data_IF_526335502779
#
_entry.id   IF_526335502779
#
_cell.length_a   1.000
_cell.length_b   1.000
_cell.length_c   1.000
_cell.angle_alpha   90.00
_cell.angle_beta   90.00
_cell.angle_gamma   90.00
#
_symmetry.space_group_name_H-M   'P 1'
#
loop_
_entity.id
_entity.type
_entity.pdbx_description
1 polymer ?
#
# COMPACT_ATOMS: atom_id res chain seq x y z
N UNK A 1 -5.62 10.76 -4.91
CA UNK A 1 -6.36 9.03 -5.04
C UNK A 1 -7.54 9.38 -3.81
N UNK A 2 -8.62 8.18 -4.26
CA UNK A 2 -9.59 8.03 -3.22
C UNK A 2 -9.50 6.53 -2.76
N UNK A 3 -9.28 6.02 -2.27
CA UNK A 3 -9.33 5.13 -1.54
C UNK A 3 -10.44 4.57 -0.27
N UNK A 4 -11.72 3.72 -0.44
CA UNK A 4 -12.43 3.59 0.59
C UNK A 4 -12.63 1.93 0.53
N UNK A 5 -12.24 1.08 1.97
CA UNK A 5 -12.12 0.41 1.89
C UNK A 5 -14.14 -0.30 1.92
N UNK A 6 -14.41 0.38 2.57
CA UNK A 6 -16.02 0.20 2.76
C UNK A 6 -17.13 1.03 1.59
N UNK A 7 -17.94 0.21 0.79
CA UNK A 7 -19.06 0.77 0.80
C UNK A 7 -20.12 1.48 1.68
N UNK A 8 -21.12 2.21 1.23
CA UNK A 8 -22.13 3.16 2.08
C UNK A 8 -22.66 2.13 2.70
N UNK A 9 -22.50 1.01 2.56
CA UNK A 9 -23.62 -0.58 3.19
C UNK A 9 -22.91 -1.25 3.89
N UNK A 10 -21.76 -0.83 4.28
CA UNK A 10 -20.70 -1.48 5.47
C UNK A 10 -20.03 -2.65 4.76
N UNK A 11 -19.78 -3.38 3.40
CA UNK A 11 -18.92 -4.44 2.75
C UNK A 11 -18.04 -3.69 2.27
N UNK A 12 -17.11 -4.78 1.50
CA UNK A 12 -16.09 -4.13 1.35
C UNK A 12 -15.97 -3.80 -0.08
N UNK A 13 -15.79 -2.44 -0.32
CA UNK A 13 -15.82 -2.04 -1.66
C UNK A 13 -15.55 -3.13 -3.10
N UNK A 14 -16.81 -3.01 -3.55
CA UNK A 14 -16.13 -4.44 -4.66
C UNK A 14 -15.28 -3.76 -5.71
N UNK A 15 -15.31 -2.62 -6.36
CA UNK A 15 -14.00 -1.90 -6.88
C UNK A 15 -12.36 -1.92 -6.58
N UNK A 16 -12.33 -2.18 -4.69
CA UNK A 16 -10.98 -1.97 -4.10
C UNK A 16 -9.41 -2.07 -4.82
N UNK A 17 -10.06 -4.06 -4.84
CA UNK A 17 -9.15 -4.67 -5.25
C UNK A 17 -8.90 -4.86 -6.64
N UNK A 18 -9.91 -3.97 -7.74
CA UNK A 18 -9.53 -4.12 -9.34
C UNK A 18 -9.01 -2.87 -9.36
N UNK A 19 -10.38 -2.07 -9.81
CA UNK A 19 -9.92 -0.39 -10.18
C UNK A 19 -9.33 0.32 -9.78
N UNK A 20 -9.24 0.42 -8.21
CA UNK A 20 -8.90 1.76 -7.21
C UNK A 20 -6.98 0.85 -7.07
N UNK A 21 -7.51 -0.28 -6.98
CA UNK A 21 -5.50 -1.30 -6.69
C UNK A 21 -4.68 -0.83 -8.12
N UNK A 22 -5.43 -1.23 -9.00
CA UNK A 22 -5.00 -1.28 -10.59
C UNK A 22 -4.42 0.63 -10.94
N UNK A 23 -5.42 1.52 -10.96
CA UNK A 23 -5.17 3.11 -10.80
C UNK A 23 -4.17 3.65 -9.91
N UNK A 24 -4.18 3.09 -8.40
CA UNK A 24 -2.92 3.27 -7.67
C UNK A 24 -2.03 2.93 -7.94
N UNK A 25 -1.80 1.72 -8.49
CA UNK A 25 -0.40 1.09 -9.56
C UNK A 25 0.16 1.85 -10.57
N UNK A 26 -0.74 2.27 -11.54
CA UNK A 26 -0.60 3.08 -12.88
C UNK A 26 0.03 4.01 -12.22
N UNK A 27 -0.69 4.97 -11.41
CA UNK A 27 -0.19 6.34 -11.05
C UNK A 27 1.11 6.49 -10.28
N UNK A 28 1.45 5.49 -8.91
CA UNK A 28 2.45 5.63 -8.37
C UNK A 28 3.46 5.14 -9.41
N UNK A 29 3.55 3.88 -10.36
CA UNK A 29 4.49 3.41 -11.27
C UNK A 29 5.12 4.69 -11.69
N UNK A 30 3.80 5.55 -12.58
CA UNK A 30 4.43 6.39 -13.59
C UNK A 30 4.82 8.19 -12.59
N UNK A 31 4.91 8.05 -11.11
CA UNK A 31 5.22 9.13 -10.74
C UNK A 31 6.49 8.38 -10.85
N UNK A 32 7.04 7.66 -10.20
CA UNK A 32 8.39 7.27 -10.38
C UNK A 32 9.49 7.08 -11.31
N UNK A 33 8.77 7.61 -12.30
CA UNK A 33 9.72 7.72 -13.77
C UNK A 33 10.46 8.74 -14.09
N UNK A 34 11.31 9.01 -14.24
CA UNK A 34 12.37 9.97 -14.88
C UNK A 34 13.01 9.64 -16.69
N UNK A 35 11.68 10.21 -17.08
CA UNK A 35 11.97 9.68 -18.66
C UNK A 35 11.37 8.79 -18.91
N UNK A 36 12.44 7.30 -19.35
CA UNK A 36 12.34 5.96 -19.11
C UNK A 36 12.74 5.41 -18.74
N UNK A 37 13.55 5.32 -17.65
CA UNK A 37 13.85 5.33 -16.34
C UNK A 37 12.92 5.54 -14.59
N UNK A 38 12.91 4.07 -14.45
CA UNK A 38 12.11 3.96 -12.85
C UNK A 38 13.32 4.67 -11.95
N UNK A 39 13.74 5.42 -11.33
CA UNK A 39 14.36 6.23 -10.33
C UNK A 39 13.60 5.82 -9.46
N UNK A 40 12.64 6.35 -8.38
CA UNK A 40 12.16 6.25 -7.57
C UNK A 40 10.71 5.30 -7.39
N UNK A 41 10.20 4.52 -6.17
CA UNK A 41 9.41 3.68 -6.11
C UNK A 41 9.36 2.26 -6.69
N UNK A 42 10.83 2.22 -6.80
CA UNK A 42 11.10 0.78 -6.68
C UNK A 42 10.39 -0.14 -6.20
N UNK A 43 10.50 -1.94 -6.96
CA UNK A 43 9.03 -2.63 -6.49
C UNK A 43 10.01 -3.11 -5.45
N UNK A 44 11.61 -3.28 -4.98
CA UNK A 44 11.93 -3.75 -3.91
C UNK A 44 12.02 -2.54 -2.62
N UNK A 45 11.37 -1.38 -3.54
CA UNK A 45 11.36 -0.35 -1.98
C UNK A 45 9.93 -0.72 -1.41
N UNK A 46 8.84 -0.46 -2.43
CA UNK A 46 7.81 -0.80 -1.77
C UNK A 46 7.30 -2.43 -1.30
N UNK A 47 7.92 -3.28 -1.31
CA UNK A 47 7.53 -4.49 -0.87
C UNK A 47 8.05 -4.68 0.60
N UNK A 48 8.92 -3.89 1.24
CA UNK A 48 9.68 -3.50 2.15
C UNK A 48 8.42 -2.70 3.01
N UNK A 49 7.60 -2.39 3.16
CA UNK A 49 6.36 -1.89 3.54
C UNK A 49 5.39 -2.58 3.52
N UNK A 50 5.14 -3.49 2.20
CA UNK A 50 4.39 -4.82 1.87
C UNK A 50 4.72 -5.66 3.12
N UNK A 51 5.51 -6.20 2.96
CA UNK A 51 6.22 -7.17 4.12
C UNK A 51 6.15 -6.79 5.51
N UNK A 52 6.26 -5.46 5.62
CA UNK A 52 6.07 -5.44 7.29
C UNK A 52 5.00 -5.38 7.87
N UNK A 53 3.65 -4.54 6.66
CA UNK A 53 2.00 -5.09 7.07
C UNK A 53 1.86 -6.15 7.05
N UNK A 54 2.50 -7.28 7.07
CA UNK A 54 2.37 -8.48 6.51
C UNK A 54 2.81 -9.24 7.84
N UNK A 55 3.93 -9.23 8.34
CA UNK A 55 4.38 -9.26 9.04
C UNK A 55 3.44 -9.11 10.71
N UNK A 56 2.60 -7.96 10.77
CA UNK A 56 1.98 -7.05 11.77
C UNK A 56 0.53 -8.56 11.94
N UNK A 57 0.17 -8.54 10.42
CA UNK A 57 -1.20 -9.26 10.57
C UNK A 57 -0.94 -10.60 10.43
N UNK A 58 0.64 -11.47 10.37
CA UNK A 58 0.84 -12.71 10.95
C UNK A 58 0.93 -12.61 12.70
N UNK A 59 1.41 -11.93 13.06
CA UNK A 59 1.74 -11.71 14.46
C UNK A 59 0.17 -11.23 15.26
N UNK A 60 -0.72 -10.95 14.84
CA UNK A 60 -2.01 -10.82 15.24
C UNK A 60 -2.64 -11.84 15.00
N UNK A 61 -2.54 -12.74 14.42
CA UNK A 61 -3.28 -13.77 13.78
C UNK A 61 -2.37 -15.15 14.88
N UNK A 62 -1.14 -14.64 15.39
CA UNK A 62 -0.29 -15.50 16.09
C UNK A 62 -0.90 -15.28 17.73
N UNK A 63 -2.16 -14.86 17.98
CA UNK A 63 -2.60 -14.29 19.24
C UNK A 63 -2.21 -12.90 19.43
N UNK A 64 -1.30 -11.99 19.14
CA UNK A 64 -0.84 -10.74 19.40
C UNK A 64 -2.21 -9.78 19.50
N UNK A 65 -2.01 -8.39 20.47
CA UNK A 65 -2.77 -8.06 20.66
C UNK A 65 -2.94 -6.86 19.32
N UNK A 66 -4.25 -6.59 18.85
CA UNK A 66 -4.09 -5.61 17.39
C UNK A 66 -4.60 -4.04 18.46
N UNK A 67 -4.71 -3.53 19.17
CA UNK A 67 -4.75 -2.86 20.45
C UNK A 67 -3.11 -2.54 20.24
N UNK A 68 -2.36 -3.16 20.91
CA UNK A 68 -1.00 -3.00 21.08
C UNK A 68 0.09 -2.74 20.05
N UNK A 69 -0.27 -3.18 19.17
CA UNK A 69 0.47 -3.84 17.54
C UNK A 69 0.17 -2.10 17.01
N UNK A 70 -1.48 -1.97 16.80
CA UNK A 70 -1.70 -0.51 15.82
C UNK A 70 -0.85 0.70 15.86
N UNK A 71 -0.07 1.27 16.96
CA UNK A 71 0.76 1.98 17.24
C UNK A 71 2.03 2.08 16.32
N UNK A 72 2.12 0.68 15.93
CA UNK A 72 3.85 0.11 15.30
C UNK A 72 3.01 0.22 14.22
N UNK A 73 2.36 -0.53 13.59
CA UNK A 73 1.46 -0.57 12.17
C UNK A 73 1.21 0.91 11.52
N UNK A 74 0.82 1.78 12.29
CA UNK A 74 0.40 2.96 11.80
C UNK A 74 2.01 3.66 11.89
N UNK A 75 3.59 3.47 12.22
CA UNK A 75 4.58 4.08 12.39
C UNK A 75 4.79 3.63 10.74
N UNK A 76 4.41 2.80 10.25
CA UNK A 76 4.77 2.54 8.71
C UNK A 76 4.80 4.34 8.09
N UNK A 77 3.74 5.38 8.28
CA UNK A 77 3.43 6.78 7.85
C UNK A 77 4.99 6.96 8.29
N UNK A 78 5.29 7.26 9.30
CA UNK A 78 6.50 7.70 9.44
C UNK A 78 8.02 7.53 8.80
N UNK A 79 7.85 5.77 9.13
CA UNK A 79 9.17 5.22 7.75
C UNK A 79 8.37 5.56 6.10
N UNK A 80 7.49 5.77 5.41
CA UNK A 80 7.00 6.57 4.40
C UNK A 80 7.64 7.68 4.51
N UNK A 81 7.27 8.30 5.22
CA UNK A 81 8.04 9.94 5.20
C UNK A 81 9.20 9.86 4.98
N UNK A 82 10.24 9.04 5.83
CA UNK A 82 11.59 8.89 5.84
C UNK A 82 11.82 8.79 4.66
N UNK A 83 11.23 7.36 4.01
CA UNK A 83 11.71 7.08 2.60
C UNK A 83 11.39 7.84 1.70
N UNK A 84 10.69 9.00 1.74
CA UNK A 84 10.06 9.90 0.68
C UNK A 84 11.15 11.08 0.74
N UNK A 85 11.56 11.55 2.01
CA UNK A 85 12.57 12.16 1.95
C UNK A 85 14.07 12.11 1.73
N UNK A 86 14.07 10.59 1.49
CA UNK A 86 15.57 9.95 0.94
C UNK A 86 15.33 9.77 -0.44
N UNK A 87 13.86 10.19 -1.30
CA UNK A 87 13.60 10.19 -2.40
C UNK A 87 13.58 8.56 -3.04
N UNK A 88 13.62 7.59 -2.10
CA UNK A 88 13.08 6.07 -2.69
C UNK A 88 11.72 6.20 -2.74
N UNK A 89 10.70 6.58 -2.71
CA UNK A 89 9.23 6.68 -2.95
C UNK A 89 9.05 8.39 -3.62
N UNK A 90 7.74 7.92 -3.70
CA UNK A 90 7.20 9.59 -4.13
C UNK A 90 5.87 9.62 -3.46
N UNK A 91 5.55 10.74 -3.23
CA UNK A 91 4.37 11.58 -2.48
C UNK A 91 3.36 10.75 -2.72
N UNK A 92 3.07 10.19 -3.86
CA UNK A 92 1.69 9.82 -4.19
C UNK A 92 1.44 8.16 -2.96
N UNK A 93 2.83 7.26 -3.02
CA UNK A 93 2.95 5.89 -2.67
C UNK A 93 2.67 6.28 -0.97
N UNK A 94 3.67 7.55 -0.55
CA UNK A 94 2.80 8.00 1.17
C UNK A 94 1.62 8.18 0.98
N UNK A 95 0.86 8.87 0.30
CA UNK A 95 -0.75 9.39 0.36
C UNK A 95 -1.36 7.93 0.32
N UNK A 96 -0.90 6.98 -0.49
CA UNK A 96 -2.17 5.64 -0.07
C UNK A 96 -1.78 5.28 0.40
N UNK A 97 -0.80 4.87 1.41
CA UNK A 97 -0.66 4.09 2.43
C UNK A 97 -0.82 4.50 3.70
N UNK A 98 -0.51 6.27 3.70
CA UNK A 98 -1.72 6.94 4.86
C UNK A 98 -3.05 6.76 4.51
N UNK A 99 -3.57 6.73 3.97
CA UNK A 99 -5.04 6.20 3.79
C UNK A 99 -5.55 5.30 4.05
N UNK A 100 -4.74 4.19 3.45
CA UNK A 100 -5.12 2.89 4.31
C UNK A 100 -4.84 2.61 5.60
N UNK A 101 -3.93 3.65 6.63
CA UNK A 101 -3.51 3.02 7.36
C UNK A 101 -4.86 3.80 8.21
N UNK A 102 -5.47 5.12 7.52
CA UNK A 102 -6.06 5.96 8.25
C UNK A 102 -7.25 4.72 8.66
N UNK A 103 -7.79 3.68 7.91
CA UNK A 103 -8.40 3.07 7.81
C UNK A 103 -8.48 1.58 8.73
N UNK A 104 -7.57 1.35 9.20
CA UNK A 104 -7.38 0.30 10.04
C UNK A 104 -7.85 0.59 11.57
N UNK A 105 -8.54 -0.12 11.90
CA UNK A 105 -8.78 0.12 13.32
C UNK A 105 -9.05 -0.94 14.24
N UNK A 106 -9.08 -0.87 15.72
CA UNK A 106 -8.93 -2.59 16.24
C UNK A 106 -10.32 -3.00 16.42
N UNK A 107 -11.63 -1.93 16.48
CA UNK A 107 -12.55 -2.15 16.39
C UNK A 107 -13.10 -3.27 15.36
N UNK A 108 -12.48 -3.25 14.59
CA UNK A 108 -13.13 -3.61 13.32
C UNK A 108 -11.82 -4.86 12.89
N UNK A 109 -11.51 -5.64 13.09
CA UNK A 109 -10.04 -5.98 12.63
C UNK A 109 -10.21 -6.72 11.12
N UNK A 110 -11.25 -7.17 10.45
CA UNK A 110 -11.16 -7.25 8.71
C UNK A 110 -10.60 -5.86 8.45
N UNK A 111 -10.16 -4.95 8.78
CA UNK A 111 -9.98 -3.77 8.01
C UNK A 111 -8.67 -3.30 7.97
N UNK A 112 -7.85 -4.37 8.52
CA UNK A 112 -6.67 -4.67 8.09
C UNK A 112 -5.96 -5.63 7.68
N UNK A 113 -7.37 -6.94 7.12
CA UNK A 113 -7.69 -7.65 6.29
C UNK A 113 -7.57 -7.25 4.85
N UNK A 114 -8.48 -6.35 5.22
CA UNK A 114 -8.71 -5.55 3.62
C UNK A 114 -7.73 -4.20 3.69
N UNK A 115 -6.78 -4.05 4.43
CA UNK A 115 -5.34 -3.17 3.73
C UNK A 115 -4.56 -3.97 3.16
N UNK A 116 -4.08 -5.47 3.73
CA UNK A 116 -3.12 -6.26 3.25
C UNK A 116 -3.81 -6.56 1.79
N UNK A 117 -4.90 -7.20 1.72
CA UNK A 117 -6.01 -7.28 0.41
C UNK A 117 -5.53 -6.67 -0.51
N UNK A 118 -5.77 -5.33 -0.19
CA UNK A 118 -5.51 -4.37 -0.76
C UNK A 118 -3.78 -3.98 -1.52
N UNK A 119 -3.12 -4.11 -0.33
CA UNK A 119 -1.86 -4.03 -0.77
C UNK A 119 -1.44 -5.01 -1.55
N UNK A 120 -1.44 -5.89 -1.44
CA UNK A 120 -1.20 -7.18 -2.21
C UNK A 120 -1.99 -6.92 -4.23
N UNK A 121 -2.94 -7.01 -4.17
CA UNK A 121 -3.56 -6.66 -5.58
C UNK A 121 -3.11 -5.34 -6.00
N UNK A 122 -2.63 -4.48 -5.30
CA UNK A 122 -1.81 -3.45 -5.43
C UNK A 122 -0.04 -3.19 -6.50
N UNK A 123 0.34 -4.90 -5.62
CA UNK A 123 1.56 -5.23 -5.75
C UNK A 123 1.48 -5.63 -7.16
N UNK A 124 0.37 -6.57 -6.92
CA UNK A 124 0.14 -7.35 -8.45
C UNK A 124 0.35 -6.49 -9.83
N UNK A 125 -0.64 -5.16 -9.92
CA UNK A 125 -0.72 -4.68 -10.78
C UNK A 125 0.66 -3.43 -10.72
N UNK A 126 1.32 -3.15 -9.86
CA UNK A 126 2.10 -2.78 -9.91
C UNK A 126 3.65 -3.68 -10.35
N UNK A 127 3.80 -4.27 -10.47
CA UNK A 127 4.67 -5.32 -11.12
C UNK A 127 4.09 -5.62 -12.23
N UNK A 128 2.71 -5.42 -13.14
CA UNK A 128 2.58 -5.04 -14.53
C UNK A 128 3.11 -4.06 -14.96
N UNK A 129 2.70 -3.05 -15.04
CA UNK A 129 3.20 -1.90 -15.32
C UNK A 129 4.23 -1.57 -15.04
N UNK A 130 5.47 -1.32 -14.11
CA UNK A 130 6.94 -2.00 -13.77
C UNK A 130 7.39 -2.97 -15.06
N UNK A 131 6.87 -3.54 -15.50
CA UNK A 131 7.08 -4.36 -16.39
C UNK A 131 7.02 -4.08 -18.19
N UNK A 132 6.52 -3.13 -17.85
CA UNK A 132 6.14 -2.15 -19.48
C UNK A 132 6.82 -1.27 -20.01
N UNK A 133 7.58 -0.83 -18.59
CA UNK A 133 8.96 0.06 -19.10
C UNK A 133 9.90 -0.22 -19.39
N UNK A 134 10.04 -1.42 -19.03
CA UNK A 134 11.60 -2.14 -19.74
C UNK A 134 11.28 -2.89 -21.11
N UNK A 135 10.04 -3.18 -21.23
CA UNK A 135 9.65 -3.51 -22.48
C UNK A 135 9.94 -2.44 -24.24
N UNK A 136 9.74 -0.78 -23.50
CA UNK A 136 10.00 0.48 -24.41
C UNK A 136 11.31 0.82 -24.50
N UNK A 137 12.49 -0.31 -23.84
CA UNK A 137 14.02 0.36 -24.01
C UNK A 137 14.46 -0.61 -24.84
#
# INVERSE_FOLDING_TARGET
MNISFWSGEGQINPELFSIVAEKCAETICNDGLKGKKLEKNKISQLRKFYDEALRFKDLIKSGESIDDLLPYLKMLNAKAAYAEGRGLITRNFTTMLKKCLEQVDSRNPQSLEVFISFFEAFMGYYKYYESQINKDR
#
